data_IF_279806363642
#
_entry.id   IF_279806363642
#
_cell.length_a   1.000
_cell.length_b   1.000
_cell.length_c   1.000
_cell.angle_alpha   90.00
_cell.angle_beta   90.00
_cell.angle_gamma   90.00
#
_symmetry.space_group_name_H-M   'P 1'
#
loop_
_entity.id
_entity.type
_entity.pdbx_description
1 polymer ?
#
# COMPACT_ATOMS: atom_id res chain seq x y z
N UNK A 1 16.67 -1.05 -18.64
CA UNK A 1 15.73 -1.36 -17.47
C UNK A 1 16.21 -2.80 -17.33
N UNK A 2 17.39 -2.76 -15.81
CA UNK A 2 18.02 -3.80 -15.39
C UNK A 2 16.76 -4.98 -14.78
N UNK A 3 17.91 -5.72 -15.15
CA UNK A 3 16.73 -7.01 -14.95
C UNK A 3 16.19 -6.85 -13.71
N UNK A 4 15.12 -7.45 -13.03
CA UNK A 4 14.62 -7.74 -11.56
C UNK A 4 15.85 -8.65 -10.83
N UNK A 5 15.98 -9.58 -11.70
CA UNK A 5 16.61 -10.46 -10.94
C UNK A 5 18.35 -10.30 -10.57
N UNK A 6 18.85 -9.10 -11.49
CA UNK A 6 19.92 -8.26 -11.46
C UNK A 6 19.90 -7.62 -9.84
N UNK A 7 18.73 -6.76 -9.72
CA UNK A 7 18.41 -6.05 -8.87
C UNK A 7 18.61 -6.62 -7.29
N UNK A 8 17.45 -7.87 -7.23
CA UNK A 8 17.22 -8.82 -6.39
C UNK A 8 18.60 -9.54 -5.89
N UNK A 9 19.71 -9.64 -6.95
CA UNK A 9 21.26 -10.47 -6.47
C UNK A 9 22.04 -9.02 -5.65
N UNK A 10 22.16 -7.82 -5.94
CA UNK A 10 23.31 -6.90 -6.02
C UNK A 10 22.48 -6.44 -4.70
N UNK A 11 21.27 -6.20 -4.22
CA UNK A 11 20.79 -5.94 -2.66
C UNK A 11 20.80 -6.98 -2.01
N UNK A 12 20.68 -8.44 -2.28
CA UNK A 12 21.33 -9.95 -1.33
C UNK A 12 21.57 -9.30 0.36
N UNK A 13 22.64 -8.81 0.50
CA UNK A 13 23.14 -8.24 1.59
C UNK A 13 22.42 -7.44 2.61
N UNK A 14 21.34 -6.45 2.10
CA UNK A 14 20.50 -5.33 2.74
C UNK A 14 19.15 -6.12 2.73
N UNK A 15 19.04 -6.94 2.02
CA UNK A 15 17.59 -8.07 2.27
C UNK A 15 18.06 -8.61 3.15
N UNK A 16 18.88 -9.68 3.54
CA UNK A 16 19.63 -10.14 4.63
C UNK A 16 19.86 -9.60 5.67
N UNK A 17 19.76 -8.43 5.64
CA UNK A 17 20.14 -7.49 6.74
C UNK A 17 18.52 -8.08 7.97
N UNK A 18 19.44 -8.06 9.39
CA UNK A 18 18.62 -8.59 10.59
C UNK A 18 18.15 -7.21 11.12
N UNK A 19 16.70 -7.55 11.31
CA UNK A 19 16.14 -6.23 11.57
C UNK A 19 16.06 -5.63 13.40
N UNK A 20 16.41 -6.55 13.95
CA UNK A 20 16.80 -6.25 15.04
C UNK A 20 18.31 -5.68 15.45
N UNK A 21 19.17 -4.98 14.44
CA UNK A 21 20.21 -3.91 14.30
C UNK A 21 19.50 -2.84 14.08
N UNK A 22 18.58 -2.78 13.41
CA UNK A 22 17.99 -1.24 13.51
C UNK A 22 16.83 -0.58 14.37
N UNK A 23 16.38 -1.85 14.90
CA UNK A 23 15.24 -1.41 16.35
C UNK A 23 15.25 -0.18 16.68
N UNK A 24 14.46 0.41 16.71
CA UNK A 24 14.34 2.22 16.90
C UNK A 24 12.93 2.04 18.35
N UNK A 25 12.69 2.77 19.00
CA UNK A 25 11.17 2.86 20.25
C UNK A 25 10.03 2.93 19.20
N UNK A 26 8.88 2.28 19.79
CA UNK A 26 7.66 2.16 19.05
C UNK A 26 6.64 3.18 19.72
N UNK A 27 6.42 3.71 19.24
CA UNK A 27 4.96 4.50 19.58
C UNK A 27 4.07 3.48 20.13
N UNK A 28 3.97 3.23 21.30
CA UNK A 28 2.53 2.29 21.87
C UNK A 28 1.60 3.22 22.16
N UNK A 29 0.36 3.03 21.70
CA UNK A 29 -1.15 3.43 22.28
C UNK A 29 -1.85 2.37 22.83
N UNK A 30 -2.87 2.58 23.56
CA UNK A 30 -4.16 2.16 24.07
C UNK A 30 -5.37 1.89 23.41
N UNK A 31 -5.79 0.92 23.24
CA UNK A 31 -7.20 0.68 22.35
C UNK A 31 -7.93 1.65 22.84
N UNK A 32 -8.07 2.10 24.14
CA UNK A 32 -9.45 2.83 24.58
C UNK A 32 -8.84 4.00 24.48
N UNK A 33 -7.69 4.65 24.10
CA UNK A 33 -7.79 5.93 24.00
C UNK A 33 -8.55 6.48 22.65
N UNK A 34 -9.10 7.92 22.53
CA UNK A 34 -9.54 9.00 21.47
C UNK A 34 -8.87 8.69 20.70
N UNK A 35 -9.57 9.21 19.01
CA UNK A 35 -8.40 9.72 17.82
C UNK A 35 -7.68 11.40 18.46
N UNK A 36 -8.17 11.97 18.86
CA UNK A 36 -7.86 13.09 19.51
C UNK A 36 -6.35 12.65 20.01
N UNK A 37 -6.88 12.06 21.43
CA UNK A 37 -5.09 11.72 22.42
C UNK A 37 -4.05 10.96 21.23
N UNK A 38 -4.32 10.26 20.48
CA UNK A 38 -3.69 9.54 19.03
C UNK A 38 -3.03 10.34 18.31
N UNK A 39 -3.92 11.83 17.75
CA UNK A 39 -3.30 12.24 17.36
C UNK A 39 -2.42 13.16 17.86
N UNK A 40 -2.26 13.77 19.02
CA UNK A 40 -1.30 14.12 19.77
C UNK A 40 -0.54 13.70 20.55
N UNK A 41 -0.36 12.66 20.08
CA UNK A 41 0.93 11.69 20.44
C UNK A 41 1.83 11.52 19.61
N UNK A 42 1.12 11.10 18.46
CA UNK A 42 1.71 10.94 16.97
C UNK A 42 2.08 12.18 16.49
N UNK A 43 1.90 13.55 16.33
CA UNK A 43 2.20 15.19 16.15
C UNK A 43 3.06 15.41 17.11
N UNK A 44 2.79 14.97 18.52
CA UNK A 44 4.22 15.48 19.40
C UNK A 44 5.60 14.62 19.42
N UNK A 45 5.21 12.88 18.81
CA UNK A 45 6.31 12.22 18.28
C UNK A 45 7.19 12.28 17.13
N UNK A 46 6.58 13.55 15.87
CA UNK A 46 6.53 12.99 14.88
C UNK A 46 6.80 11.68 14.34
N UNK A 47 5.62 11.03 14.72
CA UNK A 47 5.86 9.76 14.19
C UNK A 47 4.58 8.92 13.44
N UNK A 48 4.37 8.29 12.64
CA UNK A 48 3.74 8.53 11.72
C UNK A 48 2.64 7.22 11.87
N UNK A 49 3.09 6.23 12.60
CA UNK A 49 2.27 4.92 12.90
C UNK A 49 2.32 4.95 14.36
N UNK A 50 1.69 4.33 14.83
CA UNK A 50 1.23 3.90 16.40
C UNK A 50 0.68 2.48 16.43
N UNK A 51 1.37 1.62 17.74
CA UNK A 51 0.90 0.32 17.53
C UNK A 51 0.14 0.31 19.18
N UNK A 52 -0.32 -1.00 19.05
CA UNK A 52 -0.87 -1.64 20.43
C UNK A 52 -1.12 -2.90 20.16
N UNK A 53 -1.30 -4.16 21.19
CA UNK A 53 -1.62 -5.39 21.52
C UNK A 53 -2.96 -5.20 21.53
N UNK A 54 -3.59 -6.38 21.14
CA UNK A 54 -4.99 -6.68 21.42
C UNK A 54 -4.91 -7.93 21.64
N UNK A 55 -4.74 -8.69 22.62
CA UNK A 55 -4.77 -10.41 22.93
C UNK A 55 -3.08 -10.20 22.77
N UNK A 56 -3.02 -11.64 21.63
CA UNK A 56 -1.95 -11.73 20.59
C UNK A 56 -1.70 -11.17 19.57
N UNK A 57 -2.80 -9.74 19.07
CA UNK A 57 -2.65 -9.56 17.99
C UNK A 57 -2.32 -8.55 17.77
N UNK A 58 -1.47 -7.79 16.92
CA UNK A 58 -1.04 -6.44 16.52
C UNK A 58 -1.29 -5.66 15.62
N UNK A 59 -2.08 -4.55 16.78
CA UNK A 59 -2.69 -3.32 15.25
C UNK A 59 -2.11 -2.30 15.35
N UNK A 60 -2.73 -1.54 14.54
CA UNK A 60 -2.17 -0.21 13.70
C UNK A 60 -2.79 0.70 13.41
N UNK A 61 -2.72 2.01 13.54
CA UNK A 61 -2.96 3.39 13.43
C UNK A 61 -1.61 4.45 12.31
N UNK A 62 -1.67 4.60 11.51
CA UNK A 62 -1.47 5.29 10.99
C UNK A 62 -2.32 6.79 11.07
N UNK A 63 -1.12 8.21 10.74
CA UNK A 63 -1.83 9.35 10.58
C UNK A 63 -2.59 9.55 9.57
N UNK A 64 -2.70 8.85 8.14
CA UNK A 64 -3.56 8.65 7.50
C UNK A 64 -4.88 8.06 7.44
N UNK A 65 -5.26 6.89 8.54
CA UNK A 65 -5.76 6.51 9.32
C UNK A 65 -6.96 7.00 10.33
N UNK A 66 -6.57 8.31 10.89
CA UNK A 66 -6.55 9.18 12.21
C UNK A 66 -7.66 10.22 11.14
N UNK A 67 -7.17 10.45 9.62
CA UNK A 67 -7.96 11.25 8.73
C UNK A 67 -8.99 10.95 8.58
N UNK A 68 -9.51 9.50 8.83
CA UNK A 68 -11.03 8.95 8.41
C UNK A 68 -12.02 9.27 9.25
N UNK A 69 -11.39 10.17 10.63
CA UNK A 69 -12.31 9.70 11.78
C UNK A 69 -13.42 11.26 11.76
N UNK A 70 -14.95 11.02 12.40
CA UNK A 70 -15.74 11.26 11.76
C UNK A 70 -16.08 12.67 13.24
N UNK A 71 -15.38 12.24 14.52
CA UNK A 71 -15.54 12.98 15.37
C UNK A 71 -14.30 13.01 15.90
N UNK A 72 -13.30 13.73 15.62
CA UNK A 72 -11.57 13.91 16.12
C UNK A 72 -11.35 13.71 17.63
N UNK A 73 -12.63 14.42 18.01
CA UNK A 73 -12.16 15.10 19.47
C UNK A 73 -13.09 13.97 20.64
N UNK A 74 -13.94 13.02 20.39
CA UNK A 74 -14.75 11.89 20.99
C UNK A 74 -14.80 10.76 20.60
N UNK A 75 -14.35 10.42 19.15
CA UNK A 75 -14.44 9.25 19.09
C UNK A 75 -13.03 8.20 19.79
N UNK A 76 -13.65 7.04 20.22
CA UNK A 76 -12.12 5.94 20.35
C UNK A 76 -11.51 5.74 19.24
N UNK A 77 -10.40 5.55 19.42
CA UNK A 77 -9.32 5.07 18.25
C UNK A 77 -9.09 3.40 18.07
N UNK A 78 -10.25 2.48 18.66
CA UNK A 78 -9.92 1.32 18.40
C UNK A 78 -10.98 0.75 16.99
N UNK A 79 -12.24 1.88 16.65
CA UNK A 79 -12.84 1.26 15.37
C UNK A 79 -11.96 1.46 13.82
N UNK A 80 -10.75 2.34 14.00
CA UNK A 80 -9.88 2.64 13.13
C UNK A 80 -8.61 2.09 12.81
N UNK A 81 -7.96 1.55 14.15
CA UNK A 81 -7.18 -0.05 14.21
C UNK A 81 -7.03 -0.94 13.24
N UNK A 82 -6.10 -1.39 12.38
CA UNK A 82 -5.56 -2.38 12.00
C UNK A 82 -5.37 -3.32 11.95
N UNK A 83 -5.31 -4.71 12.36
CA UNK A 83 -4.41 -5.77 12.36
C UNK A 83 -3.29 -5.45 11.64
N UNK A 84 -2.13 -6.25 11.83
CA UNK A 84 -1.06 -6.14 11.00
C UNK A 84 -0.37 -7.72 11.40
N UNK A 85 0.21 -7.75 10.56
CA UNK A 85 1.89 -8.90 10.71
C UNK A 85 2.55 -8.07 11.43
N UNK A 86 3.29 -8.58 12.31
CA UNK A 86 4.13 -7.95 13.35
C UNK A 86 5.72 -9.06 12.85
N UNK A 87 6.78 -8.35 12.96
CA UNK A 87 8.04 -8.81 12.85
C UNK A 87 8.57 -9.27 13.80
N UNK A 88 9.62 -10.47 14.05
CA UNK A 88 10.80 -11.10 14.94
C UNK A 88 11.68 -10.63 15.22
N UNK A 89 12.70 -10.69 15.86
CA UNK A 89 13.71 -10.34 16.43
C UNK A 89 15.25 -11.02 15.00
N UNK A 90 14.43 -11.82 14.93
CA UNK A 90 14.83 -13.17 13.77
C UNK A 90 14.88 -12.59 11.65
N UNK A 91 13.71 -11.88 11.87
CA UNK A 91 13.85 -11.53 10.46
C UNK A 91 14.38 -10.79 9.69
N UNK A 92 14.20 -10.49 8.71
CA UNK A 92 15.27 -9.97 8.24
C UNK A 92 14.26 -8.12 7.22
N UNK A 93 15.44 -7.11 6.60
CA UNK A 93 14.80 -5.79 5.85
C UNK A 93 14.18 -6.09 4.92
N UNK A 94 14.07 -7.12 4.10
CA UNK A 94 13.26 -7.89 2.99
C UNK A 94 11.92 -7.80 3.68
N UNK A 95 11.64 -8.85 4.77
CA UNK A 95 10.39 -9.39 4.71
C UNK A 95 9.69 -7.70 5.33
N UNK A 96 10.35 -6.98 6.32
CA UNK A 96 9.69 -6.01 6.65
C UNK A 96 9.59 -4.50 5.57
N UNK A 97 10.64 -4.52 4.76
CA UNK A 97 10.05 -3.81 3.43
C UNK A 97 8.35 -4.48 2.83
N UNK A 98 8.40 -5.87 2.54
CA UNK A 98 6.86 -6.50 2.34
C UNK A 98 5.99 -5.71 2.85
N UNK A 99 6.18 -5.64 4.39
CA UNK A 99 4.94 -5.72 5.29
C UNK A 99 4.82 -3.95 5.25
N UNK A 100 6.06 -3.36 5.26
CA UNK A 100 5.99 -1.65 4.84
C UNK A 100 5.13 -1.59 3.92
N UNK A 101 5.10 -1.98 2.33
CA UNK A 101 4.79 -1.57 0.99
C UNK A 101 3.10 -2.38 1.35
N UNK A 102 3.18 -3.62 1.69
CA UNK A 102 1.52 -3.67 1.52
C UNK A 102 0.85 -3.16 2.44
N UNK A 103 1.09 -3.21 3.72
CA UNK A 103 0.37 -2.29 4.58
C UNK A 103 0.34 -0.92 4.27
N UNK A 104 1.03 -0.08 3.57
CA UNK A 104 1.58 1.32 3.02
C UNK A 104 1.70 1.95 4.63
N UNK A 105 2.42 1.58 5.31
CA UNK A 105 2.79 2.37 6.53
C UNK A 105 4.21 2.47 6.68
N UNK A 106 5.00 3.40 7.40
CA UNK A 106 6.11 4.11 7.59
C UNK A 106 7.19 3.56 8.41
N UNK A 107 6.31 2.61 9.90
CA UNK A 107 7.25 2.07 10.39
C UNK A 107 6.60 -0.06 10.59
N UNK A 108 6.96 -0.30 11.22
CA UNK A 108 6.77 -2.04 11.14
C UNK A 108 7.30 -2.30 12.57
N UNK A 109 6.56 -3.21 13.89
CA UNK A 109 6.43 -3.35 15.01
C UNK A 109 7.13 -4.63 14.79
N UNK A 110 8.24 -4.54 15.56
CA UNK A 110 9.13 -6.09 16.27
C UNK A 110 8.46 -6.42 17.14
N UNK A 111 7.81 -7.80 17.43
CA UNK A 111 7.54 -8.39 18.69
C UNK A 111 7.84 -9.96 19.27
N UNK A 112 8.21 -9.73 20.09
CA UNK A 112 8.51 -11.19 20.69
C UNK A 112 7.21 -11.46 21.68
N UNK A 113 6.92 -12.94 21.94
CA UNK A 113 5.92 -13.50 22.65
C UNK A 113 4.37 -12.15 22.47
N UNK A 114 4.19 -11.60 23.32
CA UNK A 114 2.99 -10.56 23.75
C UNK A 114 3.46 -9.76 23.72
N UNK A 115 4.25 -8.83 23.49
CA UNK A 115 5.20 -7.59 24.20
C UNK A 115 5.79 -7.01 22.55
N UNK A 116 5.10 -5.73 22.42
CA UNK A 116 6.20 -4.45 21.12
C UNK A 116 7.30 -4.41 21.49
N UNK A 117 8.51 -4.86 20.61
CA UNK A 117 10.46 -4.60 21.38
C UNK A 117 10.48 -3.59 20.90
N UNK A 118 9.88 -3.04 19.77
CA UNK A 118 10.16 -1.79 18.94
C UNK A 118 9.30 -1.33 17.67
N UNK A 119 10.51 -1.02 16.73
CA UNK A 119 9.68 -0.64 15.55
C UNK A 119 10.87 -0.89 14.44
N UNK A 120 10.74 -0.90 12.98
CA UNK A 120 11.46 -0.53 11.99
C UNK A 120 11.04 0.30 10.95
N UNK A 121 11.96 1.54 10.80
CA UNK A 121 11.29 2.78 10.01
C UNK A 121 11.84 2.30 8.55
N UNK A 122 10.93 2.97 8.02
CA UNK A 122 11.42 2.75 6.26
C UNK A 122 12.38 3.52 6.21
N UNK A 123 12.47 5.08 6.45
CA UNK A 123 13.57 5.55 6.36
C UNK A 123 15.66 5.12 6.91
N UNK A 124 15.07 3.99 8.18
CA UNK A 124 15.99 3.08 8.65
C UNK A 124 16.64 2.25 7.37
N UNK A 125 15.76 1.78 6.59
CA UNK A 125 15.80 0.69 5.40
C UNK A 125 16.58 1.70 4.28
N UNK A 126 15.72 2.68 4.02
CA UNK A 126 16.50 4.03 2.89
C UNK A 126 17.85 4.17 3.51
N UNK A 127 18.39 4.23 4.51
CA UNK A 127 19.68 4.66 5.32
C UNK A 127 20.49 3.50 4.64
N UNK A 128 19.90 2.20 4.66
CA UNK A 128 20.82 1.14 4.64
C UNK A 128 21.25 0.72 2.88
N UNK A 129 20.56 1.25 2.20
CA UNK A 129 19.96 1.01 0.81
C UNK A 129 21.31 2.30 0.07
N UNK A 130 21.62 3.54 0.88
CA UNK A 130 22.00 4.79 0.75
C UNK A 130 23.53 4.36 0.52
N UNK A 131 23.71 3.12 1.95
CA UNK A 131 25.53 2.46 1.57
C UNK A 131 25.82 1.90 0.67
N UNK A 132 24.54 0.98 -0.21
CA UNK A 132 24.94 0.48 -1.72
C UNK A 132 25.26 1.43 -3.44
N UNK A 133 26.22 0.76 -3.73
CA UNK A 133 26.37 1.27 -4.41
C UNK A 133 25.10 1.41 -6.20
N UNK A 134 24.51 2.35 -6.25
CA UNK A 134 22.68 2.42 -6.84
C UNK A 134 22.80 3.29 -8.21
N UNK A 135 24.29 3.58 -8.58
CA UNK A 135 23.94 4.73 -9.54
C UNK A 135 23.47 4.05 -10.78
N UNK A 136 23.67 2.53 -10.58
CA UNK A 136 23.35 1.79 -12.31
C UNK A 136 22.02 1.46 -12.82
N UNK A 137 20.86 1.92 -11.18
CA UNK A 137 19.51 2.04 -11.48
C UNK A 137 18.91 3.31 -11.85
N UNK A 138 18.53 3.63 -12.84
CA UNK A 138 17.85 5.02 -13.54
C UNK A 138 16.72 5.04 -12.54
N UNK A 139 16.46 6.63 -12.15
CA UNK A 139 15.34 6.68 -11.10
C UNK A 139 13.70 6.01 -12.13
N UNK A 140 13.86 6.56 -13.40
CA UNK A 140 12.49 6.29 -14.23
C UNK A 140 12.29 4.97 -13.97
N UNK A 141 12.99 3.88 -13.72
CA UNK A 141 12.72 2.90 -13.14
C UNK A 141 11.76 2.51 -11.71
N UNK A 142 11.87 3.64 -11.09
CA UNK A 142 11.06 3.32 -9.33
C UNK A 142 10.10 4.70 -9.62
N UNK A 143 10.20 5.93 -10.21
CA UNK A 143 9.53 7.30 -9.81
C UNK A 143 8.21 6.49 -10.18
N UNK A 144 6.84 7.50 -9.25
CA UNK A 144 5.57 6.89 -9.92
C UNK A 144 5.56 8.53 -10.61
N UNK A 145 5.23 8.66 -12.05
CA UNK A 145 4.96 9.36 -12.91
C UNK A 145 3.32 10.37 -12.61
N UNK A 146 3.16 11.35 -13.10
CA UNK A 146 2.50 12.22 -12.98
C UNK A 146 1.79 12.59 -11.81
N UNK A 147 2.39 13.11 -10.58
CA UNK A 147 1.70 12.67 -9.60
C UNK A 147 0.59 13.34 -9.31
N UNK A 148 -0.49 13.12 -8.33
CA UNK A 148 -1.92 13.64 -8.09
C UNK A 148 -1.34 14.66 -7.21
N UNK A 149 -1.67 16.21 -8.05
CA UNK A 149 -1.46 17.41 -7.36
C UNK A 149 -2.51 18.05 -6.89
N UNK A 150 -2.77 19.19 -5.62
CA UNK A 150 -3.72 19.64 -5.66
C UNK A 150 -3.54 21.32 -5.93
N UNK A 151 -4.66 22.40 -5.35
CA UNK A 151 -3.95 24.01 -5.78
C UNK A 151 -3.62 24.44 -4.31
N UNK A 152 -3.01 25.56 -4.25
CA UNK A 152 -3.11 26.18 -3.06
C UNK A 152 -4.40 26.96 -2.66
N UNK A 153 -5.59 26.83 -3.45
CA UNK A 153 -6.73 27.29 -3.01
C UNK A 153 -7.57 26.57 -2.97
N UNK A 154 -7.17 25.22 -3.08
CA UNK A 154 -8.49 24.18 -2.98
C UNK A 154 -8.49 23.49 -1.51
N UNK A 155 -9.63 23.13 -0.95
CA UNK A 155 -9.66 23.09 0.54
C UNK A 155 -8.77 21.74 1.35
N UNK A 156 -8.56 21.74 2.48
CA UNK A 156 -7.87 21.30 3.35
C UNK A 156 -9.02 19.96 3.21
N UNK A 157 -10.15 19.72 2.80
CA UNK A 157 -11.24 19.10 2.85
C UNK A 157 -11.18 17.85 1.33
N UNK A 158 -10.83 18.54 0.39
CA UNK A 158 -10.58 18.17 -0.69
C UNK A 158 -9.27 17.47 -0.55
N UNK A 159 -8.13 17.55 -0.09
CA UNK A 159 -6.46 17.15 0.15
C UNK A 159 -7.15 15.98 0.67
N UNK A 160 -7.68 15.97 1.75
CA UNK A 160 -8.03 14.70 2.72
C UNK A 160 -8.97 13.78 1.85
N UNK A 161 -9.76 14.32 1.66
CA UNK A 161 -10.91 13.21 0.81
C UNK A 161 -9.38 12.62 -0.15
N UNK A 162 -8.87 13.15 -1.35
CA UNK A 162 -7.37 12.47 -2.07
C UNK A 162 -7.00 11.47 -0.99
N UNK A 163 -6.22 12.15 -0.04
CA UNK A 163 -5.41 10.88 0.35
C UNK A 163 -6.05 10.25 1.09
N UNK A 164 -7.32 9.92 1.68
CA UNK A 164 -7.81 8.86 1.78
C UNK A 164 -8.64 7.74 0.80
N UNK A 165 -8.90 8.49 0.20
CA UNK A 165 -9.55 7.30 -1.27
C UNK A 165 -8.35 7.26 -2.10
N UNK A 166 -7.46 7.39 -2.80
CA UNK A 166 -6.11 7.38 -3.36
C UNK A 166 -5.40 6.77 -2.30
N UNK A 167 -5.28 7.02 -1.13
CA UNK A 167 -4.27 5.86 -0.21
C UNK A 167 -3.34 6.66 -0.78
N UNK A 168 -2.53 7.91 -0.65
CA UNK A 168 -1.70 8.48 -0.77
C UNK A 168 -1.42 9.61 0.45
N UNK A 169 -0.23 9.63 0.80
CA UNK A 169 0.44 10.33 2.02
C UNK A 169 0.80 11.91 1.39
N UNK A 170 1.48 11.91 0.07
CA UNK A 170 2.00 13.21 -0.09
C UNK A 170 1.46 13.84 -1.30
N UNK A 171 1.02 15.46 -1.39
CA UNK A 171 0.54 16.11 -2.63
C UNK A 171 1.22 17.00 -2.74
N UNK A 172 1.61 17.11 -3.81
CA UNK A 172 2.36 18.20 -4.71
C UNK A 172 1.10 19.66 -4.13
N UNK A 173 1.90 20.73 -4.06
CA UNK A 173 0.67 21.74 -4.19
C UNK A 173 1.14 22.43 -4.93
N UNK A 174 0.58 23.12 -6.22
CA UNK A 174 0.41 24.21 -7.30
C UNK A 174 0.34 25.17 -6.77
N UNK A 175 1.03 26.68 -7.38
CA UNK A 175 0.40 27.70 -7.07
C UNK A 175 0.67 29.03 -8.32
N UNK A 176 -0.51 28.79 -8.81
CA UNK A 176 -0.10 29.34 -10.36
C UNK A 176 0.35 28.08 -11.06
N UNK A 177 1.27 28.62 -11.57
CA UNK A 177 1.57 26.72 -12.88
C UNK A 177 3.07 26.15 -12.17
N UNK A 178 3.27 26.55 -10.69
CA UNK A 178 4.55 26.09 -10.44
C UNK A 178 4.43 25.00 -9.22
N UNK A 179 4.84 24.38 -8.90
CA UNK A 179 4.53 23.51 -7.80
C UNK A 179 5.33 24.62 -6.71
N UNK A 180 5.00 24.82 -5.54
CA UNK A 180 5.29 25.89 -3.91
C UNK A 180 5.82 24.70 -2.84
N UNK A 181 4.90 23.62 -2.97
CA UNK A 181 5.22 22.82 -2.10
C UNK A 181 4.65 21.57 -1.47
N UNK A 182 5.22 20.52 -0.94
CA UNK A 182 4.45 19.37 -0.82
C UNK A 182 3.72 19.14 0.66
N UNK A 183 2.23 18.65 0.93
CA UNK A 183 1.70 18.51 1.63
C UNK A 183 1.29 17.25 1.84
N UNK A 184 1.16 16.96 3.42
CA UNK A 184 1.63 15.45 3.68
C UNK A 184 0.03 15.18 4.54
N UNK A 185 -0.51 13.83 4.77
CA UNK A 185 -1.38 13.65 5.94
C UNK A 185 -0.84 13.93 7.22
N UNK A 186 -0.02 14.00 7.50
CA UNK A 186 0.80 14.78 8.82
C UNK A 186 0.52 16.24 9.01
N UNK A 187 0.46 17.09 8.19
CA UNK A 187 0.43 18.33 8.32
C UNK A 187 -1.09 18.08 8.10
N UNK A 188 -1.75 18.08 7.59
CA UNK A 188 -2.85 18.16 7.47
C UNK A 188 -3.81 17.32 9.43
N UNK A 189 -2.73 16.45 9.94
CA UNK A 189 -3.62 16.00 10.91
C UNK A 189 -2.94 17.04 12.23
N UNK A 190 -1.74 17.84 11.63
CA UNK A 190 -1.63 19.23 12.62
C UNK A 190 -2.38 20.11 12.89
N UNK A 191 -3.34 20.97 11.60
CA UNK A 191 -4.01 21.66 12.21
C UNK A 191 -5.40 21.33 12.60
N UNK A 192 -5.76 19.90 12.46
CA UNK A 192 -6.88 19.73 13.30
C UNK A 192 -6.63 19.57 14.53
N UNK A 193 -5.11 18.87 14.78
CA UNK A 193 -4.89 18.75 16.41
C UNK A 193 -5.76 19.47 17.32
N UNK A 194 -6.19 19.18 18.65
CA UNK A 194 -6.85 20.01 19.19
C UNK A 194 -5.96 21.03 20.24
N UNK A 195 -5.99 22.06 20.69
CA UNK A 195 -5.12 22.73 21.18
C UNK A 195 -4.78 22.30 22.32
N UNK A 196 -4.38 22.18 23.46
CA UNK A 196 -3.78 21.81 24.48
C UNK A 196 -4.53 22.96 25.21
N UNK A 197 -5.67 22.29 26.34
CA UNK A 197 -6.65 23.13 27.08
C UNK A 197 -5.66 23.78 27.99
N UNK A 198 -5.58 25.80 27.59
CA UNK A 198 -4.88 26.37 28.56
C UNK A 198 -6.38 26.79 28.91
N UNK A 199 -6.09 26.26 30.40
CA UNK A 199 -7.50 27.22 31.19
C UNK A 199 -9.02 27.01 30.89
N UNK A 200 -9.69 27.05 32.01
CA UNK A 200 -11.59 27.09 31.90
C UNK A 200 -12.09 27.81 30.52
N UNK A 201 -12.36 27.58 29.59
CA UNK A 201 -13.26 28.45 28.97
C UNK A 201 -13.28 28.46 27.57
N UNK A 202 -11.84 28.23 26.65
CA UNK A 202 -11.72 28.28 25.19
C UNK A 202 -12.53 26.82 24.63
N UNK A 203 -13.54 27.18 24.11
CA UNK A 203 -14.17 26.36 22.92
C UNK A 203 -12.96 26.01 21.50
N UNK A 204 -12.58 24.66 21.27
CA UNK A 204 -11.50 24.67 20.22
C UNK A 204 -12.18 24.83 18.91
N UNK A 205 -12.26 25.36 18.06
CA UNK A 205 -12.61 25.75 16.59
C UNK A 205 -13.06 23.93 15.94
N UNK A 206 -13.73 23.89 15.66
CA UNK A 206 -14.51 22.78 15.38
C UNK A 206 -13.59 22.15 14.14
N UNK A 207 -13.26 21.09 14.25
CA UNK A 207 -12.10 20.31 12.93
C UNK A 207 -12.50 20.36 11.85
N UNK A 208 -13.92 20.40 12.05
CA UNK A 208 -14.85 20.52 10.60
C UNK A 208 -14.52 21.98 10.18
N UNK A 209 -14.48 22.94 10.81
CA UNK A 209 -14.40 24.22 10.11
C UNK A 209 -13.34 23.90 9.91
N UNK A 210 -12.17 23.62 10.34
CA UNK A 210 -10.50 23.89 9.69
C UNK A 210 -10.60 23.17 8.75
N UNK A 211 -11.47 22.18 8.35
CA UNK A 211 -10.95 21.73 7.41
C UNK A 211 -11.48 22.34 5.54
N UNK A 212 -12.45 23.29 5.93
CA UNK A 212 -12.81 24.26 5.05
C UNK A 212 -12.19 25.43 4.53
N UNK A 213 -10.88 25.70 5.30
CA UNK A 213 -10.15 26.78 5.32
C UNK A 213 -9.00 25.75 3.81
N UNK A 214 -8.35 27.35 2.75
CA UNK A 214 -7.73 26.78 2.13
C UNK A 214 -6.52 25.89 2.77
N UNK A 215 -6.07 25.54 1.11
CA UNK A 215 -4.49 24.66 1.46
C UNK A 215 -3.08 25.88 1.80
N UNK A 216 -3.25 26.78 1.10
CA UNK A 216 -2.43 28.13 1.38
C UNK A 216 -1.18 27.55 1.37
N UNK A 217 -0.31 27.68 2.63
CA UNK A 217 1.03 27.13 2.64
C UNK A 217 1.55 25.93 3.42
N UNK A 218 0.23 25.41 3.60
CA UNK A 218 0.01 24.14 4.25
C UNK A 218 1.32 22.94 3.59
N UNK A 219 2.39 22.75 4.33
CA UNK A 219 2.92 21.68 4.28
C UNK A 219 4.91 21.87 4.22
N UNK A 220 5.48 21.18 3.63
CA UNK A 220 6.82 21.76 3.55
C UNK A 220 7.55 22.42 2.11
N UNK A 221 8.18 23.06 1.94
CA UNK A 221 9.01 23.90 1.03
C UNK A 221 10.75 23.32 0.48
N UNK A 222 10.98 22.31 1.86
CA UNK A 222 12.24 21.74 1.81
C UNK A 222 11.95 20.30 0.95
N UNK A 223 11.92 20.33 -0.17
CA UNK A 223 11.37 19.13 -0.95
C UNK A 223 12.58 18.78 -1.75
N UNK A 224 13.56 18.03 -2.18
CA UNK A 224 14.05 17.51 -3.33
C UNK A 224 13.67 17.62 -4.48
N UNK A 225 13.46 18.68 -5.27
CA UNK A 225 13.77 18.67 -6.77
C UNK A 225 14.58 18.55 -7.75
N UNK A 226 15.00 17.52 -9.15
CA UNK A 226 15.89 16.86 -9.29
C UNK A 226 15.41 16.36 -10.57
N UNK A 227 16.48 16.85 -11.84
CA UNK A 227 15.65 16.04 -12.74
C UNK A 227 15.55 14.67 -13.46
N UNK A 228 14.68 14.32 -14.19
CA UNK A 228 14.43 13.32 -14.65
C UNK A 228 15.28 12.11 -14.95
N UNK A 229 16.81 12.38 -15.20
CA UNK A 229 17.83 11.77 -15.80
C UNK A 229 18.60 11.19 -15.02
N UNK A 230 18.34 11.34 -13.37
CA UNK A 230 19.30 11.10 -12.03
C UNK A 230 19.26 9.44 -12.01
N UNK A 231 20.54 9.10 -11.44
CA UNK A 231 20.45 7.90 -10.98
C UNK A 231 19.57 8.09 -9.41
N UNK A 232 19.18 6.20 -8.67
CA UNK A 232 18.58 6.01 -7.57
C UNK A 232 19.19 7.01 -6.37
N UNK A 233 20.56 6.42 -6.29
CA UNK A 233 21.56 7.40 -5.73
C UNK A 233 21.38 8.56 -4.93
N UNK A 234 21.11 9.58 -6.27
CA UNK A 234 21.38 10.83 -5.80
C UNK A 234 19.81 11.19 -5.23
N UNK A 235 19.02 10.17 -5.88
CA UNK A 235 17.74 10.76 -4.97
C UNK A 235 17.47 10.65 -3.49
N UNK A 236 18.29 9.37 -3.33
CA UNK A 236 18.41 9.13 -1.82
C UNK A 236 19.00 9.85 -1.20
N UNK A 237 20.14 10.16 -1.33
CA UNK A 237 20.97 11.23 -0.63
C UNK A 237 20.29 12.54 -0.96
N UNK A 238 19.82 12.78 -1.64
CA UNK A 238 19.28 13.94 -1.54
C UNK A 238 17.59 14.49 -0.23
N UNK A 239 17.14 13.28 -0.37
CA UNK A 239 16.02 12.92 0.36
C UNK A 239 16.85 12.77 1.62
N UNK A 240 17.57 11.95 1.96
CA UNK A 240 18.19 12.07 3.47
C UNK A 240 18.83 13.37 4.29
N UNK A 241 19.59 13.87 2.89
CA UNK A 241 20.13 15.46 3.24
C UNK A 241 19.61 16.12 3.83
N UNK A 242 18.32 16.66 3.39
CA UNK A 242 17.17 17.50 3.18
C UNK A 242 15.97 16.64 4.39
N UNK A 243 16.36 15.73 5.32
CA UNK A 243 15.26 15.04 5.63
C UNK A 243 13.80 15.04 5.49
N UNK A 244 13.52 14.60 3.89
CA UNK A 244 12.58 14.52 2.92
C UNK A 244 11.85 12.92 2.81
N UNK A 245 10.85 12.82 2.88
CA UNK A 245 10.13 11.58 2.89
C UNK A 245 9.72 10.98 1.34
N UNK A 246 9.97 12.47 0.16
CA UNK A 246 9.88 12.52 -1.15
C UNK A 246 10.89 13.60 -2.00
N UNK A 247 11.05 13.32 -2.81
CA UNK A 247 11.48 13.83 -4.23
C UNK A 247 10.86 14.05 -5.39
N UNK A 248 10.31 15.38 -5.45
CA UNK A 248 10.05 15.41 -6.84
C UNK A 248 11.23 15.55 -8.26
N UNK A 249 10.68 15.35 -9.36
CA UNK A 249 11.36 15.11 -10.24
C UNK A 249 10.41 16.13 -11.59
N UNK A 250 11.52 17.10 -11.59
CA UNK A 250 11.04 17.87 -12.84
C UNK A 250 11.59 18.10 -14.05
N UNK A 251 10.67 17.93 -15.15
CA UNK A 251 10.86 18.43 -16.53
C UNK A 251 10.61 19.69 -16.86
N UNK A 252 11.32 20.69 -16.83
CA UNK A 252 11.07 22.22 -17.16
C UNK A 252 10.39 22.72 -16.31
N UNK A 253 9.49 23.21 -16.07
CA UNK A 253 8.53 23.67 -15.05
C UNK A 253 7.26 22.99 -14.80
N UNK A 254 7.31 21.96 -15.31
CA UNK A 254 6.13 20.63 -14.93
C UNK A 254 6.59 19.58 -14.16
N UNK A 255 6.15 19.04 -13.23
CA UNK A 255 6.27 17.90 -12.69
C UNK A 255 6.35 16.49 -13.08
N UNK A 256 7.57 15.97 -13.40
CA UNK A 256 6.60 15.11 -14.32
C UNK A 256 7.04 13.00 -13.40
N UNK A 257 7.53 13.97 -11.88
CA UNK A 257 7.42 12.16 -11.27
C UNK A 257 7.37 12.79 -9.75
N UNK A 258 6.98 12.03 -8.75
CA UNK A 258 7.32 11.76 -7.09
C UNK A 258 7.82 10.12 -6.74
N UNK A 259 8.40 10.66 -6.42
CA UNK A 259 9.82 9.46 -5.40
C UNK A 259 9.32 9.75 -3.95
N UNK A 260 9.02 8.28 -3.58
CA UNK A 260 8.68 8.31 -1.90
C UNK A 260 9.83 6.84 -1.07
N UNK A 261 9.72 6.96 -0.18
CA UNK A 261 10.51 5.68 0.60
C UNK A 261 9.96 4.81 -0.11
N UNK A 262 8.45 4.37 0.01
CA UNK A 262 7.71 3.43 -0.17
C UNK A 262 8.31 2.42 -1.62
N UNK A 263 8.56 3.91 -2.88
CA UNK A 263 9.02 3.02 -4.37
C UNK A 263 10.23 2.80 -3.96
N UNK A 264 10.87 3.54 -3.36
CA UNK A 264 12.81 3.56 -2.83
C UNK A 264 12.76 1.72 -2.43
N UNK A 265 12.06 1.61 -1.31
CA UNK A 265 11.78 0.31 -0.67
C UNK A 265 11.43 -1.35 -1.47
N UNK A 266 11.07 -0.54 -2.39
CA UNK A 266 10.15 -1.99 -3.29
C UNK A 266 10.80 -2.32 -4.05
N UNK A 267 12.46 -1.68 -3.88
CA UNK A 267 13.27 -2.45 -5.09
C UNK A 267 14.14 -4.47 -4.40
N UNK A 268 13.47 -3.80 -3.21
CA UNK A 268 13.95 -4.93 -1.85
C UNK A 268 12.94 -5.88 -2.08
N UNK A 269 12.15 -5.90 -2.64
CA UNK A 269 10.77 -6.98 -2.77
C UNK A 269 11.36 -8.03 -3.61
N UNK A 270 11.41 -8.62 -3.35
CA UNK A 270 11.57 -9.85 -4.27
C UNK A 270 10.05 -10.09 -5.31
N UNK A 271 10.59 -9.76 -6.19
CA UNK A 271 9.19 -10.33 -7.63
C UNK A 271 10.42 -10.80 -7.97
N UNK A 272 10.88 -12.27 -6.91
CA UNK A 272 10.81 -13.45 -7.50
C UNK A 272 9.26 -13.63 -7.87
N UNK A 273 9.07 -14.30 -9.26
CA UNK A 273 7.67 -15.22 -9.71
C UNK A 273 7.78 -16.27 -8.08
N UNK A 274 7.09 -16.08 -6.69
CA UNK A 274 6.73 -17.42 -5.94
C UNK A 274 5.73 -18.05 -6.87
N UNK A 275 5.65 -19.53 -6.96
CA UNK A 275 4.66 -20.40 -7.48
C UNK A 275 3.52 -19.84 -6.37
N UNK A 276 2.27 -19.51 -7.05
CA UNK A 276 1.44 -18.82 -6.39
C UNK A 276 0.63 -20.35 -5.40
N UNK A 277 0.77 -20.04 -4.71
CA UNK A 277 -0.12 -21.07 -3.95
C UNK A 277 -1.21 -21.82 -4.05
N UNK A 278 -1.35 -22.83 -4.97
CA UNK A 278 -2.63 -23.76 -5.78
C UNK A 278 -3.50 -24.45 -4.59
N UNK A 279 -4.64 -24.15 -3.94
CA UNK A 279 -5.01 -25.03 -3.25
C UNK A 279 -6.32 -25.69 -4.24
N UNK A 280 -6.41 -27.24 -4.72
CA UNK A 280 -7.59 -27.54 -4.88
C UNK A 280 -8.12 -28.79 -4.48
N UNK A 281 -9.55 -28.27 -3.96
CA UNK A 281 -10.07 -29.01 -2.84
C UNK A 281 -10.98 -29.64 -3.52
N UNK A 282 -11.23 -31.38 -3.28
CA UNK A 282 -12.62 -32.00 -4.01
C UNK A 282 -12.07 -32.18 -5.65
N UNK A 283 -10.93 -32.82 -5.67
CA UNK A 283 -10.18 -33.75 -6.92
C UNK A 283 -10.60 -34.67 -7.56
N UNK A 284 -10.62 -35.15 -8.41
CA UNK A 284 -11.64 -36.47 -8.55
C UNK A 284 -10.58 -37.45 -8.38
N UNK A 285 -11.19 -38.50 -7.92
CA UNK A 285 -9.99 -39.86 -7.71
C UNK A 285 -9.33 -40.32 -8.53
N UNK A 286 -9.62 -40.43 -10.15
CA UNK A 286 -9.31 -40.35 -10.98
C UNK A 286 -8.06 -39.67 -11.60
N UNK A 287 -6.80 -40.44 -11.62
CA UNK A 287 -5.79 -40.07 -12.10
C UNK A 287 -5.53 -38.61 -13.62
N UNK A 288 -5.95 -39.43 -14.84
CA UNK A 288 -6.07 -38.51 -15.88
C UNK A 288 -7.17 -36.93 -15.32
N UNK A 289 -8.14 -36.93 -15.11
CA UNK A 289 -8.42 -35.76 -14.60
C UNK A 289 -8.21 -34.79 -13.42
N UNK A 290 -7.42 -35.68 -12.66
CA UNK A 290 -7.15 -35.01 -11.43
C UNK A 290 -5.28 -33.93 -12.24
N UNK A 291 -4.60 -34.67 -12.94
CA UNK A 291 -3.54 -34.26 -13.73
C UNK A 291 -4.06 -33.09 -14.49
N UNK A 292 -5.04 -33.05 -15.12
CA UNK A 292 -5.06 -32.25 -16.27
C UNK A 292 -6.11 -30.90 -16.14
N UNK A 293 -6.43 -31.16 -14.88
CA UNK A 293 -6.92 -29.75 -14.31
C UNK A 293 -5.92 -29.18 -13.32
N UNK A 294 -5.25 -29.57 -12.79
CA UNK A 294 -4.16 -29.22 -11.87
C UNK A 294 -2.87 -28.41 -12.95
N UNK A 295 -2.81 -29.33 -13.70
CA UNK A 295 -2.21 -28.28 -15.49
C UNK A 295 -2.54 -27.56 -15.99
N UNK A 296 -4.29 -27.48 -16.45
CA UNK A 296 -4.74 -26.07 -16.58
C UNK A 296 -4.88 -25.23 -15.80
N UNK A 297 -5.31 -24.90 -14.27
CA UNK A 297 -5.42 -24.37 -13.30
C UNK A 297 -3.99 -23.73 -12.95
N UNK A 298 -3.38 -24.04 -12.92
CA UNK A 298 -1.70 -23.87 -12.93
C UNK A 298 -1.53 -22.59 -13.99
N UNK A 299 -1.58 -23.24 -15.17
CA UNK A 299 -1.53 -22.11 -16.39
C UNK A 299 -2.26 -21.31 -16.62
N UNK A 300 -3.93 -20.79 -16.32
CA UNK A 300 -4.73 -20.11 -16.33
C UNK A 300 -3.65 -18.70 -14.72
N UNK A 301 -3.53 -19.40 -13.84
CA UNK A 301 -3.00 -18.57 -12.82
C UNK A 301 -1.39 -18.27 -13.52
N UNK A 302 -1.02 -18.68 -13.90
CA UNK A 302 0.75 -17.89 -14.61
C UNK A 302 0.22 -17.07 -15.78
N UNK A 303 -0.75 -17.71 -16.45
CA UNK A 303 -0.89 -16.63 -17.43
C UNK A 303 -1.86 -15.09 -16.77
N UNK A 304 -2.78 -15.64 -15.76
CA UNK A 304 -3.28 -14.50 -14.91
C UNK A 304 -1.92 -13.35 -14.26
N UNK A 305 -1.04 -13.80 -14.37
CA UNK A 305 -0.44 -13.18 -12.97
C UNK A 305 0.89 -12.37 -14.71
N UNK A 306 1.15 -12.70 -15.16
CA UNK A 306 1.82 -11.53 -16.37
C UNK A 306 0.87 -10.45 -16.35
N UNK A 307 0.23 -10.20 -16.55
CA UNK A 307 -1.32 -9.02 -16.10
C UNK A 307 -1.57 -8.80 -15.40
N UNK A 308 -1.52 -9.53 -13.69
CA UNK A 308 -1.95 -8.73 -12.98
C UNK A 308 -0.88 -9.75 -11.68
N UNK A 309 0.51 -9.15 -11.47
CA UNK A 309 1.39 -9.47 -10.70
C UNK A 309 0.84 -9.93 -9.55
N UNK A 310 0.24 -8.76 -8.58
CA UNK A 310 -0.68 -9.44 -7.29
C UNK A 310 -1.62 -9.91 -6.86
N UNK A 311 -1.37 -11.22 -7.59
CA UNK A 311 -2.55 -12.45 -7.21
C UNK A 311 -1.56 -13.24 -5.79
N UNK A 312 -1.73 -13.38 -4.47
CA UNK A 312 -1.01 -14.06 -3.29
C UNK A 312 -1.60 -15.13 -3.37
N UNK A 313 -2.29 -15.47 -3.64
CA UNK A 313 -2.79 -16.99 -4.00
C UNK A 313 -4.19 -17.38 -4.51
N UNK A 314 -4.63 -18.69 -4.86
CA UNK A 314 -5.57 -19.03 -5.91
C UNK A 314 -6.43 -20.25 -4.89
N UNK A 315 -7.75 -20.53 -5.21
CA UNK A 315 -8.17 -22.13 -4.85
C UNK A 315 -8.74 -22.47 -5.44
N UNK A 316 -9.20 -23.21 -5.84
CA UNK A 316 -10.23 -24.29 -6.64
C UNK A 316 -11.08 -25.20 -5.38
N UNK A 317 -12.64 -25.40 -5.51
CA UNK A 317 -13.01 -26.15 -4.90
C UNK A 317 -13.91 -26.97 -5.95
N UNK A 318 -13.66 -27.93 -6.12
CA UNK A 318 -14.48 -29.04 -6.78
C UNK A 318 -15.54 -29.72 -6.07
N UNK A 319 -17.10 -29.91 -6.37
CA UNK A 319 -18.06 -30.38 -5.74
C UNK A 319 -18.68 -31.57 -6.80
N UNK A 320 -18.86 -32.60 -6.40
CA UNK A 320 -19.23 -33.77 -7.32
C UNK A 320 -20.89 -34.25 -7.37
N UNK A 321 -21.50 -33.72 -8.09
CA UNK A 321 -22.70 -33.78 -7.81
C UNK A 321 -23.56 -35.16 -8.26
N UNK A 322 -23.98 -36.13 -8.00
CA UNK A 322 -23.94 -37.61 -8.25
C UNK A 322 -25.39 -37.25 -8.37
N UNK A 323 -26.24 -37.68 -9.89
CA UNK A 323 -27.50 -38.24 -10.04
C UNK A 323 -27.96 -39.33 -9.91
N UNK A 324 -29.03 -39.74 -9.03
CA UNK A 324 -28.81 -41.56 -9.52
C UNK A 324 -28.98 -41.55 -10.75
N UNK A 325 -30.19 -41.04 -11.67
CA UNK A 325 -30.39 -41.27 -12.93
C UNK A 325 -29.25 -41.02 -14.45
N UNK A 326 -28.24 -40.94 -13.99
CA UNK A 326 -27.21 -40.44 -15.16
C UNK A 326 -25.82 -41.03 -14.84
N UNK A 327 -25.02 -41.46 -15.31
CA UNK A 327 -24.30 -42.24 -14.78
C UNK A 327 -22.87 -41.45 -14.96
N UNK A 328 -22.89 -39.99 -15.65
CA UNK A 328 -22.32 -39.12 -15.92
C UNK A 328 -21.61 -38.12 -14.44
N UNK A 329 -21.10 -37.81 -13.80
CA UNK A 329 -21.20 -36.60 -13.15
C UNK A 329 -21.14 -35.71 -13.43
N UNK A 330 -21.89 -34.76 -12.78
CA UNK A 330 -22.08 -32.92 -12.62
C UNK A 330 -21.43 -32.62 -11.94
N UNK A 331 -20.25 -31.60 -12.18
CA UNK A 331 -19.38 -30.99 -10.95
C UNK A 331 -19.89 -29.16 -11.25
N UNK A 332 -19.67 -29.04 -9.97
CA UNK A 332 -19.67 -27.52 -9.55
C UNK A 332 -18.17 -26.91 -9.11
N UNK A 333 -17.66 -26.33 -9.68
CA UNK A 333 -16.37 -25.43 -9.40
C UNK A 333 -16.23 -24.24 -8.92
N UNK A 334 -15.83 -23.94 -8.01
CA UNK A 334 -15.64 -22.84 -7.45
C UNK A 334 -14.08 -22.09 -7.15
N UNK A 335 -13.60 -21.36 -8.34
CA UNK A 335 -12.45 -20.39 -7.84
C UNK A 335 -12.36 -19.14 -7.63
N UNK A 336 -11.71 -19.36 -6.35
CA UNK A 336 -11.18 -17.95 -5.33
C UNK A 336 -9.57 -17.49 -5.76
N UNK A 337 -9.31 -16.16 -6.52
CA UNK A 337 -8.28 -15.41 -6.61
C UNK A 337 -8.19 -14.35 -5.35
N UNK A 338 -7.13 -14.91 -4.68
CA UNK A 338 -6.87 -14.04 -3.21
C UNK A 338 -5.84 -12.89 -3.63
N UNK A 339 -5.74 -11.76 -3.36
CA UNK A 339 -5.30 -10.44 -3.83
C UNK A 339 -5.15 -9.57 -2.44
N UNK A 340 -3.92 -8.68 -2.54
CA UNK A 340 -4.01 -8.01 -1.28
C UNK A 340 -5.19 -6.73 -1.02
N UNK A 341 -6.15 -6.77 -1.80
CA UNK A 341 -7.12 -5.89 -1.73
C UNK A 341 -8.47 -6.18 -2.25
N UNK A 342 -8.57 -7.76 -2.32
CA UNK A 342 -9.50 -7.99 -2.58
C UNK A 342 -9.32 -9.93 -3.03
N UNK A 343 -10.56 -10.32 -2.95
CA UNK A 343 -10.86 -11.45 -3.06
C UNK A 343 -12.11 -11.65 -4.76
N UNK A 344 -11.28 -12.72 -5.49
CA UNK A 344 -12.14 -12.84 -6.71
C UNK A 344 -12.81 -14.07 -6.55
N UNK A 345 -14.17 -14.18 -6.93
CA UNK A 345 -15.03 -15.75 -6.77
C UNK A 345 -15.62 -15.79 -8.43
N UNK A 346 -15.39 -16.93 -8.82
CA UNK A 346 -15.78 -17.61 -9.33
C UNK A 346 -16.25 -18.62 -9.59
N UNK A 347 -17.09 -19.24 -10.67
CA UNK A 347 -18.19 -19.97 -10.57
C UNK A 347 -18.44 -20.31 -11.98
N UNK A 348 -18.47 -22.05 -12.00
CA UNK A 348 -18.83 -22.88 -13.04
C UNK A 348 -19.39 -24.23 -13.13
N UNK A 349 -20.46 -24.54 -13.70
CA UNK A 349 -20.91 -25.93 -13.56
C UNK A 349 -21.13 -27.02 -15.25
N UNK A 350 -20.70 -27.71 -14.80
CA UNK A 350 -20.86 -28.83 -16.03
C UNK A 350 -20.33 -30.17 -15.47
N UNK A 351 -20.58 -31.05 -17.04
CA UNK A 351 -19.94 -32.34 -17.07
C UNK A 351 -18.34 -32.40 -17.49
N UNK A 352 -18.05 -31.89 -17.59
CA UNK A 352 -16.55 -31.83 -17.98
C UNK A 352 -15.45 -31.19 -17.39
N UNK A 353 -14.49 -31.51 -16.54
CA UNK A 353 -13.71 -30.40 -15.77
C UNK A 353 -12.96 -29.85 -16.25
N UNK A 354 -12.12 -29.97 -17.66
CA UNK A 354 -11.52 -30.06 -18.68
C UNK A 354 -11.91 -28.41 -18.75
N UNK A 355 -13.52 -28.67 -19.51
CA UNK A 355 -13.81 -27.72 -20.10
C UNK A 355 -14.12 -26.49 -19.21
N UNK A 356 -14.90 -27.06 -17.99
CA UNK A 356 -15.20 -26.04 -16.92
C UNK A 356 -13.69 -25.37 -16.37
N UNK A 357 -12.44 -25.71 -16.85
CA UNK A 357 -11.37 -25.17 -16.18
C UNK A 357 -11.19 -23.84 -17.60
N UNK A 358 -10.65 -24.64 -18.93
CA UNK A 358 -11.04 -23.65 -19.46
C UNK A 358 -11.68 -22.25 -20.02
N UNK A 359 -13.32 -22.60 -19.72
CA UNK A 359 -13.95 -21.41 -19.21
C UNK A 359 -13.83 -20.32 -18.06
N UNK A 360 -13.52 -21.15 -16.58
CA UNK A 360 -12.67 -20.42 -16.08
C UNK A 360 -11.45 -19.34 -15.92
N UNK A 361 -11.04 -20.46 -16.55
CA UNK A 361 -9.54 -19.30 -17.17
C UNK A 361 -9.57 -17.96 -17.88
N UNK A 362 -10.55 -18.55 -18.69
CA UNK A 362 -11.30 -17.47 -20.20
C UNK A 362 -11.69 -16.12 -19.27
N UNK A 363 -13.11 -16.70 -18.18
CA UNK A 363 -13.40 -15.57 -17.12
C UNK A 363 -12.41 -14.73 -16.09
N UNK A 364 -11.46 -15.54 -15.38
CA UNK A 364 -10.84 -14.82 -14.76
C UNK A 364 -10.01 -13.96 -15.50
N UNK A 365 -8.75 -14.38 -16.56
CA UNK A 365 -8.14 -13.38 -17.13
C UNK A 365 -9.20 -12.25 -17.70
N UNK A 366 -10.07 -12.77 -18.39
CA UNK A 366 -11.36 -11.59 -19.22
C UNK A 366 -11.44 -10.52 -18.05
N UNK A 367 -12.25 -11.26 -16.92
CA UNK A 367 -12.55 -10.14 -15.94
C UNK A 367 -11.60 -9.22 -15.17
N UNK A 368 -10.19 -10.02 -15.39
CA UNK A 368 -9.52 -9.27 -14.54
C UNK A 368 -8.18 -8.32 -14.77
N UNK A 369 -8.05 -8.44 -16.41
CA UNK A 369 -7.83 -7.69 -17.04
C UNK A 369 -8.84 -6.65 -17.71
N UNK A 370 -9.16 -6.75 -17.88
CA UNK A 370 -10.39 -5.46 -17.63
C UNK A 370 -10.79 -4.77 -16.39
N UNK A 371 -10.19 -5.40 -15.38
CA UNK A 371 -9.74 -4.90 -14.08
C UNK A 371 -8.47 -3.91 -14.41
N UNK A 372 -7.69 -4.82 -14.51
CA UNK A 372 -6.50 -4.07 -14.61
C UNK A 372 -6.43 -3.03 -15.95
N UNK A 373 -6.90 -3.23 -16.91
CA UNK A 373 -7.54 -2.04 -17.54
C UNK A 373 -7.93 -0.78 -17.14
N UNK A 374 -9.11 -1.19 -16.40
CA UNK A 374 -10.30 0.00 -15.52
C UNK A 374 -9.26 0.12 -14.39
N UNK A 375 -8.30 -0.06 -13.57
CA UNK A 375 -6.99 0.78 -12.63
C UNK A 375 -6.26 1.31 -13.45
N UNK A 376 -5.50 0.84 -14.68
CA UNK A 376 -4.97 1.88 -15.59
C UNK A 376 -5.51 2.83 -16.69
N UNK A 377 -6.98 3.10 -16.77
CA UNK A 377 -8.08 3.38 -17.33
C UNK A 377 -9.67 3.68 -16.03
N UNK A 378 -8.98 4.57 -15.07
CA UNK A 378 -10.14 4.97 -14.86
C UNK A 378 -10.25 6.45 -15.61
N UNK A 379 -11.47 5.97 -16.53
CA UNK A 379 -11.81 7.21 -17.88
C UNK A 379 -12.22 7.94 -17.22
N UNK A 380 -11.35 8.99 -18.17
CA UNK A 380 -11.81 10.80 -18.03
C UNK A 380 -13.39 10.93 -18.77
N UNK A 381 -13.96 9.75 -18.84
CA UNK A 381 -15.24 10.04 -19.50
C UNK A 381 -16.80 9.61 -18.40
N UNK A 382 -16.75 9.73 -17.56
CA UNK A 382 -17.91 10.83 -16.98
C UNK A 382 -17.72 12.16 -16.31
N UNK A 383 -17.29 13.04 -17.07
CA UNK A 383 -17.71 14.19 -16.80
C UNK A 383 -18.55 14.69 -18.07
N UNK A 384 -20.01 14.82 -17.76
CA UNK A 384 -21.01 15.68 -18.52
C UNK A 384 -20.71 16.79 -19.29
N UNK A 385 -20.47 16.65 -20.74
CA UNK A 385 -20.42 17.78 -21.19
C UNK A 385 -21.55 18.73 -21.20
N UNK A 386 -21.77 19.27 -20.49
CA UNK A 386 -23.12 20.11 -20.43
C UNK A 386 -23.09 21.27 -19.47
N UNK A 387 -21.64 21.28 -18.78
CA UNK A 387 -21.88 22.40 -17.67
C UNK A 387 -20.58 23.21 -17.86
N UNK A 388 -19.70 23.64 -19.25
CA UNK A 388 -18.78 24.37 -19.48
C UNK A 388 -20.02 25.48 -20.27
N UNK A 389 -20.73 26.22 -19.47
CA UNK A 389 -20.37 27.88 -19.79
C UNK A 389 -20.94 28.34 -19.07
#
# INVERSE_FOLDING_TARGET
MSSPQIVYAHLKEVRDFKVNKILKKAIIIDSSYTVSKVTGVLVNSNSYDAFCMDGKDVLTISTRDLLSAKDVEHMKVKPLLRKIQPLTTSDTVEKAAAILSHYRMRSVPIVEGNQILGVVNIKDIVELLHKQNLKWIPINDILTPEPITVKSNDSLATARKIMITRKIDHLPVIKGDKVSHVMTSMHLLQVVKPGEKIGMGLRGIDAKKKYESEIGNIGSTRIPNLDTHVPLSAVIESMLKNDASCCLLTLWDHVHGIVTYKDIINILESKIPSEVPLYIVGLPEDYSSAEVVKTKFDKIIRNLRKVYPEVESAKASIKTVHNPSSKQPHYDVGVRIITPYKTYNYAESGWDLSKIFDTLGSKVVRNLSQHSKKRWKTSIRKIDKKDIF
#
